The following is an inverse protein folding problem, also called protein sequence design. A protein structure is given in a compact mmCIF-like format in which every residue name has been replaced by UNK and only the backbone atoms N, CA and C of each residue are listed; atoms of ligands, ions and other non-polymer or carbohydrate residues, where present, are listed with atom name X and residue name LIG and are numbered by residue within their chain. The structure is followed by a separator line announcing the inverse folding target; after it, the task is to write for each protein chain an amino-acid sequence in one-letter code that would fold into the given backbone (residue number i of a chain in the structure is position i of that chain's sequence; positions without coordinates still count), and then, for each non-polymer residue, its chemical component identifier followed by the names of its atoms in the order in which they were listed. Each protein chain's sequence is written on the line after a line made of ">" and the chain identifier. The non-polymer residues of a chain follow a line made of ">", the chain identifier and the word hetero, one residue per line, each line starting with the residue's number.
data_IF_296803671044
#
_entry.id   IF_296803671044
#
_cell.length_a   1.000
_cell.length_b   1.000
_cell.length_c   1.000
_cell.angle_alpha   90.00
_cell.angle_beta   90.00
_cell.angle_gamma   90.00
#
_symmetry.space_group_name_H-M   'P 1'
#
loop_
_entity.id
_entity.type
_entity.pdbx_description
1 polymer ?
#
# COMPACT_ATOMS: atom_id res chain seq x y z
N UNK A 1 -22.74 -9.75 -5.66
CA UNK A 1 -22.61 -9.37 -4.04
C UNK A 1 -21.69 -10.75 -3.02
N UNK A 2 -22.25 -12.04 -3.52
CA UNK A 2 -21.43 -12.85 -2.72
C UNK A 2 -19.81 -12.88 -3.95
N UNK A 3 -19.64 -12.71 -5.00
CA UNK A 3 -18.00 -12.56 -5.73
C UNK A 3 -17.04 -11.65 -5.01
N UNK A 4 -18.01 -10.43 -5.00
CA UNK A 4 -17.34 -8.87 -4.29
C UNK A 4 -16.99 -9.26 -2.66
N UNK A 5 -17.85 -9.98 -1.99
CA UNK A 5 -17.29 -10.60 -0.68
C UNK A 5 -16.08 -11.20 -0.48
N UNK A 6 -16.30 -12.50 -1.13
CA UNK A 6 -14.96 -13.20 -1.32
C UNK A 6 -13.70 -12.51 -1.98
N UNK A 7 -13.83 -11.50 -2.97
CA UNK A 7 -12.41 -10.85 -3.56
C UNK A 7 -12.34 -9.77 -2.08
N UNK A 8 -13.00 -9.39 -1.35
CA UNK A 8 -12.70 -8.67 -0.64
C UNK A 8 -11.91 -9.17 0.60
N UNK A 9 -12.68 -10.37 0.94
CA UNK A 9 -12.08 -10.79 2.29
C UNK A 9 -10.78 -11.81 1.53
N UNK A 10 -10.51 -12.42 0.39
CA UNK A 10 -9.36 -12.64 -0.20
C UNK A 10 -8.00 -11.79 -0.21
N UNK A 11 -8.39 -10.39 -0.83
CA UNK A 11 -7.46 -9.59 -0.91
C UNK A 11 -6.85 -8.51 0.40
N UNK A 12 -8.09 -8.83 0.96
CA UNK A 12 -7.58 -8.28 2.52
C UNK A 12 -6.77 -8.76 3.95
N UNK A 13 -6.97 -10.49 3.76
CA UNK A 13 -6.89 -10.89 4.67
C UNK A 13 -5.47 -11.80 4.46
N UNK A 14 -4.89 -11.36 3.53
CA UNK A 14 -3.44 -11.98 3.08
C UNK A 14 -2.90 -10.54 3.49
N UNK A 15 -2.79 -9.38 2.87
CA UNK A 15 -2.33 -8.19 3.29
C UNK A 15 -2.16 -8.46 5.00
N UNK A 16 -3.33 -8.64 5.47
CA UNK A 16 -3.50 -8.11 7.45
C UNK A 16 -2.14 -9.44 8.01
N UNK A 17 -2.54 -10.45 7.52
CA UNK A 17 -1.52 -11.29 7.73
C UNK A 17 0.04 -11.19 7.56
N UNK A 18 0.28 -11.05 6.54
CA UNK A 18 1.78 -11.10 6.03
C UNK A 18 2.30 -9.37 6.65
N UNK A 19 1.59 -8.19 7.11
CA UNK A 19 2.07 -7.43 8.36
C UNK A 19 2.16 -7.94 9.51
N UNK A 20 1.45 -8.69 10.15
CA UNK A 20 1.23 -9.57 11.22
C UNK A 20 2.60 -10.46 11.88
N UNK A 21 2.79 -11.18 10.37
CA UNK A 21 3.49 -12.34 10.37
C UNK A 21 5.18 -11.41 10.58
N UNK A 22 5.40 -10.40 9.87
CA UNK A 22 6.50 -9.86 9.23
C UNK A 22 6.72 -8.32 10.84
N UNK A 23 5.89 -8.35 11.90
CA UNK A 23 6.26 -7.56 13.18
C UNK A 23 6.81 -8.62 13.67
N UNK A 24 5.94 -9.98 14.17
CA UNK A 24 6.79 -11.04 14.75
C UNK A 24 8.00 -11.29 14.54
N UNK A 25 8.14 -11.58 12.95
CA UNK A 25 9.64 -11.54 12.82
C UNK A 25 10.57 -10.98 13.18
N UNK A 26 10.43 -9.36 12.96
CA UNK A 26 10.99 -8.57 13.45
C UNK A 26 11.56 -8.59 14.88
N UNK A 27 10.16 -8.48 15.87
CA UNK A 27 10.42 -8.61 17.17
C UNK A 27 10.90 -9.98 17.34
N UNK A 28 11.33 -11.09 17.26
CA UNK A 28 11.85 -12.69 17.15
C UNK A 28 13.51 -12.16 17.07
N UNK A 29 13.92 -11.23 15.96
CA UNK A 29 14.97 -10.98 15.22
C UNK A 29 15.62 -10.12 16.33
N UNK A 30 14.90 -9.60 17.45
CA UNK A 30 15.66 -8.53 18.42
C UNK A 30 15.15 -7.14 18.08
N UNK A 31 14.61 -6.82 16.84
CA UNK A 31 14.54 -5.23 16.24
C UNK A 31 13.51 -4.56 17.47
N UNK A 32 13.76 -3.30 17.79
CA UNK A 32 13.23 -2.40 18.76
C UNK A 32 12.02 -2.17 18.40
N UNK A 33 11.03 -1.81 20.02
CA UNK A 33 9.68 -1.72 19.11
C UNK A 33 9.50 -0.32 18.70
N UNK A 34 10.54 0.56 18.83
CA UNK A 34 10.34 1.97 17.97
C UNK A 34 10.93 1.95 16.66
N UNK A 35 11.78 0.84 15.94
CA UNK A 35 12.21 0.61 14.44
C UNK A 35 10.78 0.02 14.37
N UNK A 36 10.18 -1.39 14.94
CA UNK A 36 9.19 -1.66 14.61
C UNK A 36 7.66 -0.86 14.35
N UNK A 37 7.26 0.33 14.96
CA UNK A 37 6.75 1.26 14.68
C UNK A 37 6.81 2.49 13.51
N UNK A 38 8.37 2.69 13.29
CA UNK A 38 8.39 3.37 11.83
C UNK A 38 8.20 2.59 10.84
N UNK A 39 8.15 1.35 10.81
CA UNK A 39 7.66 0.10 9.84
C UNK A 39 5.90 0.91 9.25
N UNK A 40 5.20 1.57 10.50
CA UNK A 40 3.92 1.59 10.19
C UNK A 40 3.88 2.69 9.38
N UNK A 41 4.98 3.76 8.98
CA UNK A 41 5.24 4.96 8.22
C UNK A 41 4.75 4.18 6.75
N UNK A 42 5.35 3.12 6.40
CA UNK A 42 4.22 3.02 4.92
C UNK A 42 3.28 2.78 4.88
N UNK A 43 2.52 3.05 6.16
CA UNK A 43 0.98 3.26 5.54
C UNK A 43 1.01 4.92 5.39
N UNK A 44 1.69 5.68 5.43
CA UNK A 44 1.43 6.94 5.03
C UNK A 44 1.16 7.76 4.01
N UNK A 45 1.53 6.80 2.80
CA UNK A 45 0.86 7.46 1.52
C UNK A 45 -0.53 6.93 1.11
N UNK A 46 -1.29 6.18 1.88
CA UNK A 46 -2.50 5.71 1.97
C UNK A 46 -3.28 6.47 2.99
N UNK A 47 -2.71 6.87 3.63
CA UNK A 47 -3.35 7.81 4.55
C UNK A 47 -3.20 9.14 4.23
N UNK A 48 -2.27 10.17 3.33
CA UNK A 48 -2.51 10.98 2.60
C UNK A 48 -3.02 10.73 1.38
N UNK A 49 -3.86 9.96 0.79
CA UNK A 49 -4.25 9.93 -0.63
C UNK A 49 -5.00 11.17 -0.60
N UNK A 50 -5.73 11.93 -0.09
CA UNK A 50 -6.05 12.95 -0.23
C UNK A 50 -5.53 14.19 -0.66
N UNK A 51 -4.56 14.21 -0.35
CA UNK A 51 -3.70 15.06 -0.90
C UNK A 51 -3.19 15.28 -2.29
N UNK A 52 -2.41 13.81 -2.46
CA UNK A 52 -2.06 13.65 -3.74
C UNK A 52 -3.12 12.73 -4.62
N UNK A 53 -4.21 12.50 -4.59
CA UNK A 53 -5.13 12.00 -5.49
C UNK A 53 -5.26 13.13 -6.30
N UNK A 54 -6.14 14.29 -6.13
CA UNK A 54 -6.33 15.46 -6.93
C UNK A 54 -5.19 15.55 -7.93
N UNK A 55 -4.12 15.56 -7.66
CA UNK A 55 -2.84 15.64 -8.23
C UNK A 55 -3.44 14.20 -9.69
N UNK A 56 -2.74 13.04 -9.17
CA UNK A 56 -2.54 12.19 -9.75
C UNK A 56 -3.99 12.43 -11.06
N UNK A 57 -5.50 12.51 -10.57
CA UNK A 57 -6.35 12.67 -10.95
C UNK A 57 -6.95 13.84 -12.17
N UNK A 58 -5.98 15.08 -12.23
CA UNK A 58 -5.90 15.80 -12.39
C UNK A 58 -4.92 15.94 -13.46
N UNK A 59 -3.70 15.94 -13.58
CA UNK A 59 -2.94 15.42 -14.46
C UNK A 59 -2.02 13.93 -15.09
N UNK A 60 -2.93 13.67 -16.03
CA UNK A 60 -2.44 12.10 -16.54
C UNK A 60 -1.15 12.15 -17.46
N UNK A 61 -1.09 11.35 -17.06
CA UNK A 61 0.59 10.98 -17.72
C UNK A 61 0.17 10.85 -19.41
N UNK A 62 1.16 10.64 -20.29
CA UNK A 62 1.15 11.39 -21.75
C UNK A 62 1.36 9.50 -21.70
N UNK A 63 0.63 8.88 -23.52
CA UNK A 63 1.05 7.69 -24.05
C UNK A 63 0.36 6.54 -23.16
N UNK A 64 -0.08 6.69 -22.22
CA UNK A 64 -0.50 4.79 -21.16
C UNK A 64 -2.10 5.40 -20.15
N UNK A 65 -2.40 6.12 -20.64
CA UNK A 65 -4.09 6.89 -20.31
C UNK A 65 -4.06 7.17 -19.13
N UNK A 66 -5.27 7.47 -18.28
CA UNK A 66 -5.31 7.79 -16.66
C UNK A 66 -4.72 7.17 -15.59
N UNK A 67 -4.69 6.26 -15.50
CA UNK A 67 -4.46 5.44 -14.65
C UNK A 67 -3.42 4.50 -14.93
N UNK A 68 -2.87 3.93 -15.88
CA UNK A 68 -1.97 2.86 -16.06
C UNK A 68 -0.45 3.63 -16.10
N UNK A 69 -0.76 5.20 -17.14
CA UNK A 69 1.12 6.05 -16.90
C UNK A 69 0.85 5.96 -15.55
N UNK A 70 0.03 6.48 -14.88
CA UNK A 70 0.71 6.72 -13.24
C UNK A 70 0.89 5.48 -12.39
N UNK A 71 0.58 4.06 -12.74
CA UNK A 71 1.13 2.96 -12.08
C UNK A 71 2.46 2.32 -12.51
N UNK A 72 2.71 2.53 -14.08
CA UNK A 72 4.34 2.83 -14.63
C UNK A 72 5.34 3.84 -13.44
N UNK A 73 4.81 5.10 -13.75
CA UNK A 73 5.59 6.30 -13.06
C UNK A 73 5.88 5.72 -11.73
N UNK A 74 4.48 5.06 -10.66
CA UNK A 74 5.26 4.77 -9.60
C UNK A 74 5.98 3.55 -9.67
N UNK A 75 5.74 2.64 -10.35
CA UNK A 75 6.80 1.12 -9.89
C UNK A 75 7.80 1.67 -10.16
N UNK A 76 8.30 2.73 -11.15
CA UNK A 76 9.67 3.67 -11.77
C UNK A 76 10.01 3.95 -10.51
N UNK A 77 9.38 4.65 -9.84
CA UNK A 77 10.02 5.38 -8.82
C UNK A 77 10.08 4.62 -7.29
N UNK A 78 9.27 3.75 -7.00
CA UNK A 78 9.81 2.64 -5.78
C UNK A 78 11.34 1.42 -6.16
#
# INVERSE_FOLDING_TARGET
>A
MLAILFLGAASGFPNQITESALQAWLKDAGVSLTTIGVMSYVALPYLLKFLWAPLIDRYPLPWLGRRRGWILAMQVAL
#
